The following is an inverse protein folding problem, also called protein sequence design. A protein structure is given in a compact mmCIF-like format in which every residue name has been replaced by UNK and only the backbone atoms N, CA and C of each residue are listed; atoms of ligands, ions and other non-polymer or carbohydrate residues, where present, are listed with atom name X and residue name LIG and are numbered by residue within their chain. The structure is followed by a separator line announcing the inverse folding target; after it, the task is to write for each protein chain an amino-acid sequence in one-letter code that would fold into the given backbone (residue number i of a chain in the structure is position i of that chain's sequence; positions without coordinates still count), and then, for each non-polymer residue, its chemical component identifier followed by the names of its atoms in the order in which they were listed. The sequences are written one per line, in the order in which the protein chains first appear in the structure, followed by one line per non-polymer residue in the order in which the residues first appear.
data_IF_359992773859
#
_entry.id   IF_359992773859
#
_cell.length_a   1.000
_cell.length_b   1.000
_cell.length_c   1.000
_cell.angle_alpha   90.00
_cell.angle_beta   90.00
_cell.angle_gamma   90.00
#
_symmetry.space_group_name_H-M   'P 1'
#
loop_
_entity.id
_entity.type
_entity.pdbx_description
1 polymer ?
#
# COMPACT_ATOMS: atom_id res chain seq x y z
N UNK A 1 -11.84 -5.14 16.27
CA UNK A 1 -11.47 -6.56 16.16
C UNK A 1 -9.93 -7.22 16.52
N UNK A 2 -8.74 -7.57 16.94
CA UNK A 2 -7.50 -7.31 17.45
C UNK A 2 -7.08 -8.85 17.78
N UNK A 3 -5.68 -9.10 17.58
CA UNK A 3 -5.32 -10.52 18.01
C UNK A 3 -5.07 -10.61 19.28
N UNK A 4 -5.46 -11.38 20.01
CA UNK A 4 -5.07 -11.42 21.33
C UNK A 4 -3.48 -12.24 21.28
N UNK A 5 -3.17 -12.91 20.97
CA UNK A 5 -1.80 -14.01 20.48
C UNK A 5 -0.80 -12.57 19.99
N UNK A 6 0.72 -12.81 19.87
CA UNK A 6 1.58 -11.93 19.11
C UNK A 6 1.04 -12.41 17.58
N UNK A 7 1.68 -11.72 16.92
CA UNK A 7 1.21 -12.08 15.30
C UNK A 7 2.46 -13.28 15.07
N UNK A 8 3.53 -13.12 15.64
CA UNK A 8 4.40 -14.59 15.12
C UNK A 8 4.19 -15.74 16.38
N UNK A 9 3.00 -15.48 17.09
CA UNK A 9 2.39 -17.02 17.46
C UNK A 9 0.95 -17.57 16.19
N UNK A 10 0.44 -16.44 16.23
CA UNK A 10 -0.37 -16.80 15.63
C UNK A 10 0.11 -16.97 13.92
N UNK A 11 1.25 -16.46 13.47
CA UNK A 11 1.78 -16.92 12.84
C UNK A 11 2.52 -18.45 12.16
N UNK A 12 3.05 -18.72 13.05
CA UNK A 12 3.17 -20.08 13.54
C UNK A 12 2.57 -21.20 13.76
N UNK A 13 1.53 -20.86 14.07
CA UNK A 13 0.25 -21.66 14.43
C UNK A 13 -0.40 -21.78 12.97
N UNK A 14 -0.71 -21.00 12.15
CA UNK A 14 -0.90 -21.53 11.04
C UNK A 14 0.02 -22.13 10.09
N UNK A 15 1.26 -21.69 10.10
CA UNK A 15 2.40 -22.34 9.47
C UNK A 15 2.18 -23.83 10.02
N UNK A 16 2.57 -24.12 11.01
CA UNK A 16 1.89 -25.84 11.38
C UNK A 16 0.97 -26.24 10.72
N UNK A 17 -0.18 -25.35 10.41
CA UNK A 17 -1.11 -26.14 9.58
C UNK A 17 -1.31 -26.13 8.10
N UNK A 18 -0.45 -25.47 7.84
CA UNK A 18 0.08 -25.47 6.13
C UNK A 18 0.75 -26.76 6.14
N UNK A 19 2.50 -27.34 7.05
CA UNK A 19 2.64 -28.27 7.05
C UNK A 19 2.23 -29.51 6.93
N UNK A 20 0.80 -29.58 7.93
CA UNK A 20 -0.36 -30.65 8.18
C UNK A 20 -1.05 -30.99 6.85
N UNK A 21 -0.80 -29.69 6.16
CA UNK A 21 -2.23 -29.57 4.89
C UNK A 21 -1.27 -30.90 3.68
N UNK A 22 0.17 -29.96 3.92
CA UNK A 22 1.18 -30.54 2.53
C UNK A 22 0.94 -32.11 2.59
N UNK A 23 1.29 -32.95 4.17
CA UNK A 23 1.49 -34.26 4.33
C UNK A 23 -0.34 -34.97 4.08
N UNK A 24 -0.99 -34.28 3.93
CA UNK A 24 -1.99 -34.98 3.96
C UNK A 24 -2.58 -34.68 2.32
N UNK A 25 -2.32 -33.84 1.66
CA UNK A 25 -2.73 -33.51 0.04
C UNK A 25 -1.52 -34.79 -0.71
N UNK A 26 -0.41 -35.15 -0.09
CA UNK A 26 0.21 -35.87 -1.02
C UNK A 26 -0.62 -37.19 -0.59
N UNK A 27 -1.36 -37.34 0.23
CA UNK A 27 -2.34 -38.99 0.39
C UNK A 27 -3.08 -39.53 -0.37
N UNK A 28 -4.07 -37.58 -1.26
CA UNK A 28 -4.73 -38.19 -2.77
C UNK A 28 -4.08 -38.80 -3.81
N UNK A 29 -3.22 -38.41 -3.98
CA UNK A 29 -2.73 -38.95 -5.40
C UNK A 29 -2.53 -41.10 -5.11
N UNK A 30 -2.76 -41.64 -3.85
CA UNK A 30 -2.20 -42.76 -2.90
C UNK A 30 -3.81 -43.38 -2.95
N UNK A 31 -4.66 -42.63 -2.86
CA UNK A 31 -6.29 -43.42 -2.45
C UNK A 31 -6.74 -43.93 -3.82
N UNK A 32 -7.51 -44.93 -3.61
CA UNK A 32 -7.80 -46.13 -4.94
C UNK A 32 -9.06 -46.29 -4.74
N UNK A 33 -9.64 -45.98 -3.44
CA UNK A 33 -11.34 -46.30 -3.41
C UNK A 33 -11.70 -45.25 -2.71
N UNK A 34 -13.10 -45.60 -2.71
CA UNK A 34 -14.08 -44.61 -1.87
C UNK A 34 -13.92 -44.75 0.01
N UNK A 35 -13.60 -45.80 0.54
CA UNK A 35 -13.42 -46.09 1.74
C UNK A 35 -11.92 -45.38 1.99
N UNK A 36 -10.72 -45.43 1.62
CA UNK A 36 -10.06 -44.35 1.89
C UNK A 36 -9.94 -43.46 1.67
N UNK A 37 -10.81 -42.91 0.65
CA UNK A 37 -11.13 -42.01 -0.10
C UNK A 37 -12.15 -40.83 1.73
N UNK A 38 -13.06 -41.33 2.08
CA UNK A 38 -13.50 -41.13 3.01
C UNK A 38 -12.46 -41.07 4.43
N UNK A 39 -11.83 -41.98 4.90
CA UNK A 39 -11.10 -42.10 5.71
C UNK A 39 -10.10 -40.72 5.73
N UNK A 40 -9.40 -40.17 4.31
CA UNK A 40 -8.70 -38.90 4.63
C UNK A 40 -9.74 -37.80 4.27
N UNK A 41 -10.78 -38.28 3.80
CA UNK A 41 -11.64 -36.73 4.35
C UNK A 41 -12.39 -36.32 5.18
N UNK A 42 -12.28 -37.64 6.41
CA UNK A 42 -12.56 -37.23 7.81
C UNK A 42 -11.27 -36.57 8.74
N UNK A 43 -10.08 -36.88 7.62
CA UNK A 43 -8.50 -36.06 8.73
C UNK A 43 -8.72 -35.00 7.70
N UNK A 44 -9.49 -34.67 6.73
CA UNK A 44 -9.11 -33.15 6.06
C UNK A 44 -10.29 -32.38 6.95
N UNK A 45 -10.82 -32.86 7.34
CA UNK A 45 -11.95 -32.32 8.11
C UNK A 45 -11.80 -32.17 9.43
N UNK A 46 -10.83 -32.57 10.34
CA UNK A 46 -10.50 -32.70 11.21
C UNK A 46 -9.18 -31.34 11.31
N UNK A 47 -8.80 -31.31 10.34
CA UNK A 47 -7.17 -30.32 10.15
C UNK A 47 -8.28 -28.91 10.02
N UNK A 48 -9.45 -29.29 9.28
CA UNK A 48 -10.16 -27.70 8.87
C UNK A 48 -10.61 -27.62 10.29
N UNK A 49 -11.19 -28.20 11.10
CA UNK A 49 -11.92 -28.07 12.47
C UNK A 49 -10.80 -27.16 13.48
N UNK A 50 -9.67 -27.60 13.53
CA UNK A 50 -8.95 -27.00 14.04
C UNK A 50 -7.85 -25.71 13.89
N UNK A 51 -7.92 -25.95 12.76
CA UNK A 51 -7.75 -24.34 11.67
C UNK A 51 -8.87 -23.16 12.08
N UNK A 52 -9.83 -23.66 11.85
CA UNK A 52 -11.22 -22.77 12.14
C UNK A 52 -10.58 -22.38 13.44
N UNK A 53 -10.43 -23.36 15.03
CA UNK A 53 -10.79 -23.10 15.82
C UNK A 53 -9.43 -21.88 16.43
N UNK A 54 -8.41 -22.26 15.40
CA UNK A 54 -7.42 -21.20 15.62
C UNK A 54 -7.70 -20.03 15.28
N UNK A 55 -8.33 -19.71 13.80
CA UNK A 55 -8.52 -18.51 13.50
C UNK A 55 -9.79 -17.64 14.75
N UNK A 56 -10.76 -18.77 14.97
CA UNK A 56 -11.74 -17.86 15.54
C UNK A 56 -11.10 -17.47 16.99
N UNK A 57 -10.29 -18.42 17.79
CA UNK A 57 -9.90 -18.09 19.13
C UNK A 57 -8.80 -17.11 19.19
N UNK A 58 -7.59 -17.05 18.27
CA UNK A 58 -6.73 -15.76 18.48
C UNK A 58 -6.92 -14.42 18.07
N UNK A 59 -8.43 -14.32 18.12
CA UNK A 59 -8.86 -12.63 18.10
C UNK A 59 -10.10 -12.80 19.52
N UNK A 60 -9.54 -11.07 19.35
CA UNK A 60 -10.93 -10.48 20.75
C UNK A 60 -11.78 -9.18 19.93
N UNK A 61 -13.06 -9.73 19.91
CA UNK A 61 -13.69 -10.70 19.42
C UNK A 61 -13.74 -11.50 18.93
N UNK A 62 -13.77 -13.18 18.94
CA UNK A 62 -13.45 -13.92 18.67
C UNK A 62 -13.80 -14.05 16.66
N UNK A 63 -12.78 -14.18 16.00
CA UNK A 63 -13.14 -13.91 14.47
C UNK A 63 -14.14 -15.44 13.95
N UNK A 64 -15.38 -15.09 13.89
CA UNK A 64 -16.11 -16.18 13.60
C UNK A 64 -16.07 -16.02 12.07
N UNK A 65 -16.48 -14.71 11.50
CA UNK A 65 -16.57 -14.75 10.09
C UNK A 65 -15.60 -15.16 9.31
N UNK A 66 -14.24 -14.93 9.40
CA UNK A 66 -13.40 -15.86 8.67
C UNK A 66 -12.80 -17.26 9.02
N UNK A 67 -13.34 -17.81 10.09
CA UNK A 67 -13.36 -18.67 10.50
C UNK A 67 -14.37 -19.64 9.72
N UNK A 68 -15.63 -19.46 9.76
CA UNK A 68 -16.48 -19.74 9.05
C UNK A 68 -16.31 -19.99 7.46
N UNK A 69 -15.65 -18.24 6.73
CA UNK A 69 -15.40 -18.17 5.38
C UNK A 69 -14.54 -19.05 4.86
N UNK A 70 -13.27 -19.46 5.77
CA UNK A 70 -12.14 -20.73 5.79
C UNK A 70 -12.67 -22.32 5.41
N UNK A 71 -14.04 -21.96 6.59
CA UNK A 71 -14.16 -23.66 6.83
C UNK A 71 -14.96 -24.36 6.09
N UNK A 72 -15.77 -22.87 5.27
CA UNK A 72 -16.49 -23.25 4.17
C UNK A 72 -15.87 -23.03 2.70
N UNK A 73 -14.94 -22.59 2.82
CA UNK A 73 -13.83 -22.57 1.17
C UNK A 73 -14.34 -23.55 0.65
N UNK A 74 -14.96 -23.52 -0.99
CA UNK A 74 -14.65 -24.52 -1.84
C UNK A 74 -15.01 -24.51 -2.91
N UNK A 75 -15.32 -25.12 -4.29
CA UNK A 75 -15.73 -24.66 -5.04
C UNK A 75 -17.21 -25.21 -5.28
N UNK A 76 -17.74 -23.61 -5.86
CA UNK A 76 -19.41 -23.98 -5.64
C UNK A 76 -19.67 -24.60 -6.94
N UNK A 77 -20.25 -26.13 -6.79
CA UNK A 77 -20.44 -26.87 -7.90
C UNK A 77 -21.81 -27.41 -8.29
N UNK A 78 -21.95 -27.17 -9.41
CA UNK A 78 -23.34 -27.72 -9.77
C UNK A 78 -23.51 -28.79 -9.72
N UNK A 79 -24.51 -29.46 -8.66
CA UNK A 79 -25.44 -30.98 -8.66
C UNK A 79 -26.28 -31.22 -9.18
N UNK A 80 -26.50 -32.37 -10.62
CA UNK A 80 -26.98 -32.60 -10.82
C UNK A 80 -28.24 -33.97 -10.23
N UNK A 81 -29.15 -33.38 -9.39
CA UNK A 81 -30.21 -34.86 -8.76
C UNK A 81 -30.19 -35.85 -9.38
N UNK A 82 -29.92 -36.95 -8.44
CA UNK A 82 -29.78 -38.59 -8.31
C UNK A 82 -28.71 -38.69 -9.39
N UNK A 83 -27.68 -37.82 -9.99
CA UNK A 83 -26.47 -38.25 -10.65
C UNK A 83 -25.41 -39.07 -9.09
N UNK A 84 -24.71 -39.80 -9.68
CA UNK A 84 -23.32 -40.29 -8.98
C UNK A 84 -22.20 -40.27 -9.27
N UNK A 85 -21.82 -39.33 -9.05
CA UNK A 85 -20.13 -38.75 -9.33
C UNK A 85 -19.16 -39.94 -9.26
N UNK A 86 -18.30 -40.03 -10.36
CA UNK A 86 -17.37 -41.21 -10.38
C UNK A 86 -16.44 -40.93 -9.12
N UNK A 87 -15.61 -41.89 -8.64
CA UNK A 87 -14.76 -41.90 -7.87
C UNK A 87 -13.47 -41.02 -8.23
N UNK A 88 -12.86 -41.08 -9.29
CA UNK A 88 -11.83 -40.05 -9.77
C UNK A 88 -12.33 -38.46 -9.76
N UNK A 89 -13.39 -38.42 -10.05
CA UNK A 89 -14.43 -37.14 -9.80
C UNK A 89 -14.47 -36.20 -8.47
N UNK A 90 -15.01 -37.37 -7.45
CA UNK A 90 -14.92 -37.49 -6.28
C UNK A 90 -13.76 -36.64 -5.70
N UNK A 91 -12.55 -37.61 -5.81
CA UNK A 91 -11.23 -37.53 -5.00
C UNK A 91 -10.64 -35.92 -5.64
N UNK A 92 -10.83 -35.63 -7.07
CA UNK A 92 -10.49 -34.17 -7.79
C UNK A 92 -11.03 -33.43 -7.06
N UNK A 93 -12.35 -33.26 -6.90
CA UNK A 93 -13.16 -32.06 -6.21
C UNK A 93 -12.50 -32.11 -4.77
N UNK A 94 -12.70 -32.95 -4.11
CA UNK A 94 -12.16 -33.02 -3.13
C UNK A 94 -10.77 -32.33 -2.49
N UNK A 95 -9.74 -32.92 -3.17
CA UNK A 95 -8.39 -32.38 -3.69
C UNK A 95 -8.24 -30.65 -4.18
N UNK A 96 -9.23 -30.22 -5.05
CA UNK A 96 -9.54 -29.10 -4.99
C UNK A 96 -10.27 -27.76 -4.02
N UNK A 97 -11.04 -28.81 -3.24
CA UNK A 97 -11.08 -27.96 -1.94
C UNK A 97 -10.21 -27.90 -0.76
N UNK A 98 -9.62 -28.78 -0.79
CA UNK A 98 -8.29 -28.80 0.52
C UNK A 98 -7.40 -27.98 -0.03
N UNK A 99 -7.30 -27.50 -1.43
CA UNK A 99 -6.27 -26.93 -2.21
C UNK A 99 -6.56 -24.84 -1.65
N UNK A 100 -8.18 -24.92 -1.96
CA UNK A 100 -8.87 -23.75 -1.87
C UNK A 100 -8.20 -23.11 0.09
N UNK A 101 -8.41 -23.97 0.40
CA UNK A 101 -8.63 -23.94 2.08
C UNK A 101 -7.34 -23.80 2.44
N UNK A 102 -6.02 -23.77 1.62
CA UNK A 102 -4.56 -23.83 1.66
C UNK A 102 -4.27 -22.34 1.38
N UNK A 103 -5.12 -21.92 0.16
CA UNK A 103 -4.96 -20.36 -0.65
C UNK A 103 -5.72 -19.50 0.21
N UNK A 104 -6.51 -20.00 0.80
CA UNK A 104 -7.24 -18.87 2.02
C UNK A 104 -6.28 -18.45 2.89
N UNK A 105 -5.66 -19.62 3.77
CA UNK A 105 -4.51 -19.23 4.64
C UNK A 105 -3.64 -18.39 4.21
N UNK A 106 -2.73 -18.84 2.94
CA UNK A 106 -1.68 -18.05 2.71
C UNK A 106 -1.81 -16.41 2.37
N UNK A 107 -3.34 -16.24 1.89
CA UNK A 107 -4.03 -14.88 1.64
C UNK A 107 -4.50 -14.47 2.75
N UNK A 108 -4.84 -15.13 4.20
CA UNK A 108 -5.57 -14.49 5.73
C UNK A 108 -3.95 -14.19 6.22
N UNK A 109 -3.01 -14.77 6.13
CA UNK A 109 -1.63 -14.28 6.52
C UNK A 109 -1.32 -12.95 5.69
N UNK A 110 -1.31 -13.36 4.28
CA UNK A 110 -0.83 -12.16 3.97
C UNK A 110 -1.29 -10.65 4.20
N UNK A 111 -2.87 -10.59 4.26
CA UNK A 111 -3.71 -9.97 4.16
C UNK A 111 -3.20 -8.44 5.70
N UNK A 112 -3.12 -10.17 6.69
CA UNK A 112 -3.46 -9.54 7.99
C UNK A 112 -1.69 -8.57 8.60
N UNK A 113 -0.55 -9.22 7.67
CA UNK A 113 0.50 -8.77 8.09
C UNK A 113 0.53 -7.15 7.86
N UNK A 114 -0.30 -6.46 6.69
CA UNK A 114 -0.48 -5.57 7.14
C UNK A 114 -1.57 -4.52 7.51
N UNK A 115 -1.88 -4.83 8.40
CA UNK A 115 -3.34 -4.92 9.01
C UNK A 115 -3.10 -4.35 10.58
N UNK A 116 -2.44 -3.36 10.41
CA UNK A 116 -1.66 -2.68 11.67
C UNK A 116 -2.23 -2.47 13.10
N UNK A 117 -3.97 -2.14 12.84
CA UNK A 117 -5.12 -2.01 13.92
C UNK A 117 -4.91 -3.29 14.32
N UNK A 118 -5.24 -4.15 13.79
CA UNK A 118 -5.62 -5.46 13.69
C UNK A 118 -4.63 -6.71 14.79
N UNK A 119 -3.27 -6.49 14.23
CA UNK A 119 -1.88 -7.74 14.27
C UNK A 119 -0.93 -6.81 15.84
N UNK A 120 -1.01 -5.42 15.57
CA UNK A 120 -0.09 -4.98 16.76
C UNK A 120 -0.58 -2.97 16.88
N UNK A 121 -1.94 -3.21 17.56
CA UNK A 121 -2.40 -2.39 18.22
C UNK A 121 -1.46 -1.61 18.79
N UNK A 122 -0.40 -2.10 19.66
CA UNK A 122 0.25 -1.17 20.58
C UNK A 122 1.13 -0.76 19.88
N UNK A 123 1.44 -0.83 18.85
CA UNK A 123 2.90 -0.20 18.05
C UNK A 123 2.15 0.35 17.24
N UNK A 124 1.26 1.05 17.10
CA UNK A 124 0.65 2.48 16.47
C UNK A 124 -0.15 3.31 17.28
N UNK A 125 -0.29 4.32 17.07
CA UNK A 125 -1.24 5.43 17.75
C UNK A 125 -2.77 5.87 17.12
N UNK A 126 -3.57 4.67 17.43
CA UNK A 126 -4.48 4.36 16.92
C UNK A 126 -5.87 6.17 17.27
N UNK A 127 -5.49 6.94 17.88
CA UNK A 127 -6.25 8.77 18.12
C UNK A 127 -5.17 8.91 16.74
N UNK A 128 -4.53 9.38 16.69
CA UNK A 128 -3.56 9.76 15.66
C UNK A 128 -3.68 9.33 14.22
N UNK A 129 -4.04 8.00 13.90
CA UNK A 129 -4.46 7.05 12.75
C UNK A 129 -5.78 7.56 12.08
N UNK A 130 -6.71 7.49 13.17
CA UNK A 130 -8.46 8.08 13.22
C UNK A 130 -8.82 9.22 12.76
N UNK A 131 -7.70 10.15 13.13
CA UNK A 131 -7.41 11.57 12.32
C UNK A 131 -6.73 12.24 11.39
N UNK A 132 -5.87 11.41 10.48
CA UNK A 132 -5.53 10.96 9.14
C UNK A 132 -6.75 11.59 8.46
N UNK A 133 -5.42 12.65 7.81
CA UNK A 133 -6.26 13.62 6.81
C UNK A 133 -6.45 12.66 4.99
N UNK A 134 -7.01 13.65 4.43
CA UNK A 134 -7.23 12.96 3.17
C UNK A 134 -5.68 12.34 2.42
N UNK A 135 -4.68 13.26 2.37
CA UNK A 135 -3.49 12.73 1.85
C UNK A 135 -2.86 12.13 2.74
N UNK A 136 -2.84 11.75 4.21
CA UNK A 136 -2.03 11.12 4.58
C UNK A 136 -3.07 9.21 4.57
N UNK A 137 -4.19 9.30 4.27
CA UNK A 137 -5.30 8.55 4.05
C UNK A 137 -4.39 7.78 2.83
N UNK A 138 -4.24 8.52 1.98
CA UNK A 138 -4.44 8.16 0.30
C UNK A 138 -2.19 7.59 0.28
N UNK A 139 -1.56 8.13 1.19
CA UNK A 139 -0.68 7.43 1.01
C UNK A 139 -0.62 6.15 2.24
N UNK A 140 -1.15 6.04 2.90
CA UNK A 140 -1.52 4.96 3.91
C UNK A 140 -1.59 3.63 2.97
N UNK A 141 -2.54 3.69 2.14
CA UNK A 141 -2.85 2.56 1.29
C UNK A 141 -1.97 2.40 0.69
N UNK A 142 -1.13 3.42 -0.36
CA UNK A 142 0.38 3.22 -1.12
C UNK A 142 1.09 2.35 -0.08
N UNK A 143 1.53 3.12 0.96
CA UNK A 143 2.58 2.20 2.17
C UNK A 143 2.45 0.78 2.05
N UNK A 144 0.87 0.64 2.21
CA UNK A 144 0.40 -0.73 2.51
C UNK A 144 0.35 -1.62 1.57
N UNK A 145 -0.17 -1.11 0.27
CA UNK A 145 -0.09 -1.82 -0.75
C UNK A 145 1.21 -2.37 -1.19
N UNK A 146 2.47 -1.20 -0.99
CA UNK A 146 3.74 -1.34 -1.38
C UNK A 146 4.46 -2.25 -0.48
N UNK A 147 4.21 -2.37 0.66
CA UNK A 147 4.43 -3.95 1.57
C UNK A 147 3.81 -5.40 0.79
N UNK A 148 2.72 -5.29 0.30
CA UNK A 148 2.29 -6.43 -0.21
C UNK A 148 3.13 -6.71 -1.96
N UNK A 149 3.20 -5.80 -2.66
CA UNK A 149 4.23 -5.50 -3.65
C UNK A 149 4.24 -7.26 -4.48
N UNK A 150 2.38 -7.77 -4.69
CA UNK A 150 3.12 -9.19 -5.78
C UNK A 150 2.15 -9.06 -6.61
N UNK A 151 1.34 -7.77 -7.08
CA UNK A 151 0.56 -7.71 -8.60
C UNK A 151 -1.01 -8.03 -7.53
N UNK A 152 -1.52 -8.19 -6.89
CA UNK A 152 -2.66 -8.67 -6.68
C UNK A 152 -3.34 -7.76 -6.41
N UNK A 153 -4.60 -7.37 -6.68
CA UNK A 153 -5.98 -6.20 -5.74
C UNK A 153 -5.92 -6.75 -4.89
N UNK A 154 -6.12 -5.50 -3.76
CA UNK A 154 -6.55 -5.71 -2.41
C UNK A 154 -7.61 -5.01 -2.32
N UNK A 155 -8.35 -5.12 -0.97
CA UNK A 155 -9.93 -4.02 -0.63
C UNK A 155 -9.70 -2.90 -0.16
N UNK A 156 -9.54 -2.03 -0.50
CA UNK A 156 -8.97 -1.22 -0.12
C UNK A 156 -9.67 0.01 1.64
N UNK A 157 -11.00 -0.34 1.36
CA UNK A 157 -11.72 -0.65 2.60
C UNK A 157 -11.53 -1.36 3.49
N UNK A 158 -10.68 -2.67 3.37
CA UNK A 158 -10.61 -3.34 4.29
C UNK A 158 -9.10 -2.72 4.58
N UNK A 159 -7.80 -2.35 3.92
CA UNK A 159 -6.77 -1.89 3.91
C UNK A 159 -7.06 -0.35 5.51
N UNK A 160 -8.26 0.08 4.63
CA UNK A 160 -8.58 1.51 5.52
C UNK A 160 -8.48 0.90 7.43
N UNK A 161 -9.75 0.43 7.34
CA UNK A 161 -10.46 -0.10 8.17
C UNK A 161 -9.67 -1.18 9.19
N UNK A 162 -8.73 -2.16 8.72
CA UNK A 162 -8.03 -3.26 9.53
C UNK A 162 -6.10 -2.22 9.90
N UNK A 163 -6.29 -0.60 9.37
CA UNK A 163 -4.99 0.01 9.83
C UNK A 163 -5.96 1.12 10.95
N UNK A 164 -7.33 1.31 11.41
CA UNK A 164 -7.72 2.08 12.41
C UNK A 164 -8.12 3.39 11.58
N UNK A 165 -8.53 3.57 10.51
CA UNK A 165 -9.54 4.27 9.81
C UNK A 165 -10.64 3.92 9.62
N UNK A 166 -11.66 4.57 10.25
CA UNK A 166 -13.10 4.46 9.76
C UNK A 166 -13.18 4.90 8.46
N UNK A 167 -13.98 4.71 7.47
CA UNK A 167 -14.61 5.28 6.03
C UNK A 167 -15.63 5.44 6.06
N UNK A 168 -16.25 6.22 5.55
CA UNK A 168 -17.77 6.21 5.10
C UNK A 168 -18.07 5.17 3.49
N UNK A 169 -18.85 5.43 3.88
CA UNK A 169 -19.65 3.61 2.53
C UNK A 169 -19.35 4.58 0.79
N UNK A 170 -18.37 4.23 0.27
CA UNK A 170 -18.46 4.59 -0.96
C UNK A 170 -16.94 5.61 -1.19
N UNK A 171 -16.38 6.31 0.16
CA UNK A 171 -15.45 6.79 -0.09
C UNK A 171 -14.00 6.51 -0.50
N UNK A 172 -13.62 4.80 -0.15
CA UNK A 172 -12.70 3.99 -0.64
C UNK A 172 -12.74 4.32 -2.25
N UNK A 173 -14.00 4.46 -3.28
CA UNK A 173 -13.76 4.79 -4.39
C UNK A 173 -12.97 6.27 -4.86
N UNK A 174 -13.57 6.92 -4.26
CA UNK A 174 -12.89 8.52 -4.37
C UNK A 174 -11.19 8.32 -3.95
N UNK A 175 -10.43 7.68 -3.22
CA UNK A 175 -9.36 7.43 -2.70
C UNK A 175 -8.83 6.80 -3.92
N UNK A 176 -9.20 5.46 -3.94
CA UNK A 176 -8.98 4.77 -5.29
C UNK A 176 -8.66 5.42 -6.84
N UNK A 177 -9.70 6.30 -7.00
CA UNK A 177 -10.02 7.27 -8.66
C UNK A 177 -8.82 8.04 -8.35
N UNK A 178 -8.49 8.45 -7.14
CA UNK A 178 -7.64 9.98 -7.46
C UNK A 178 -5.82 9.53 -7.46
N UNK A 179 -5.46 7.93 -6.18
CA UNK A 179 -4.39 7.31 -6.84
C UNK A 179 -4.35 6.68 -8.29
N UNK A 180 -5.73 6.59 -8.76
CA UNK A 180 -5.63 5.65 -10.10
C UNK A 180 -5.19 6.61 -11.24
N UNK A 181 -6.37 7.97 -10.91
CA UNK A 181 -5.39 8.94 -12.00
C UNK A 181 -4.38 9.73 -12.20
N UNK A 182 -3.57 9.50 -10.92
CA UNK A 182 -1.99 9.60 -10.49
C UNK A 182 -1.10 8.52 -10.94
N UNK A 183 -1.98 7.58 -11.65
CA UNK A 183 -0.71 6.57 -12.19
C UNK A 183 -0.72 5.79 -10.91
N UNK A 184 -0.74 5.48 -9.95
CA UNK A 184 0.14 5.25 -8.60
C UNK A 184 -0.64 3.67 -8.51
N UNK A 185 -1.71 3.66 -8.55
CA UNK A 185 -2.18 2.00 -8.71
C UNK A 185 -3.10 1.63 -9.85
N UNK A 186 -3.43 0.52 -10.31
CA UNK A 186 -4.69 0.01 -10.90
C UNK A 186 -5.88 -0.36 -10.33
N UNK A 187 -7.36 0.25 -10.36
CA UNK A 187 -8.21 -0.20 -10.18
C UNK A 187 -8.77 -1.20 -11.04
N UNK A 188 -9.71 -2.08 -9.68
CA UNK A 188 -10.97 -2.89 -10.02
C UNK A 188 -12.09 -2.79 -9.49
N UNK A 189 -12.97 -2.13 -10.57
CA UNK A 189 -14.46 -1.50 -9.53
C UNK A 189 -15.25 -2.28 -10.00
N UNK A 190 -14.88 -3.22 -8.69
CA UNK A 190 -16.22 -4.60 -8.82
C UNK A 190 -17.08 -4.01 -7.12
N UNK A 191 -17.94 -5.10 -6.85
CA UNK A 191 -17.83 -4.60 -5.53
C UNK A 191 -18.10 -4.36 -3.95
N UNK A 192 -16.42 -4.33 -4.09
CA UNK A 192 -15.61 -3.21 -3.60
C UNK A 192 -14.67 -3.12 -4.22
N UNK A 193 -14.27 -1.46 -3.88
CA UNK A 193 -12.89 -1.29 -4.85
C UNK A 193 -11.65 -1.60 -4.33
N UNK A 194 -10.91 -2.33 -5.23
CA UNK A 194 -9.73 -3.02 -4.99
C UNK A 194 -8.62 -2.49 -5.64
N UNK A 195 -7.61 -2.34 -5.49
CA UNK A 195 -6.53 -1.88 -5.91
C UNK A 195 -5.25 -2.71 -6.03
N UNK A 196 -4.10 -2.13 -7.04
CA UNK A 196 -2.91 -2.69 -6.94
C UNK A 196 -1.70 -1.86 -7.43
N UNK A 197 -0.83 -1.82 -6.52
CA UNK A 197 -0.13 -0.45 -6.79
C UNK A 197 0.64 -0.20 -8.01
N UNK A 198 0.91 0.19 -8.67
CA UNK A 198 1.74 -0.01 -9.59
C UNK A 198 3.39 0.41 -9.81
N UNK A 199 4.22 0.77 -10.58
CA UNK A 199 5.44 0.66 -10.35
C UNK A 199 5.77 1.96 -10.05
N UNK A 200 4.36 3.51 -11.00
CA UNK A 200 4.95 4.58 -10.74
C UNK A 200 4.40 4.78 -8.83
N UNK A 201 3.73 3.90 -8.45
CA UNK A 201 2.95 4.04 -7.19
C UNK A 201 4.06 3.64 -5.80
N UNK A 202 4.83 2.53 -6.29
CA UNK A 202 6.18 1.72 -6.25
C UNK A 202 7.38 3.04 -6.07
N UNK A 203 7.74 4.10 -6.87
CA UNK A 203 8.81 5.15 -7.20
C UNK A 203 8.24 6.09 -5.78
N UNK A 204 6.66 6.14 -6.01
CA UNK A 204 6.61 7.45 -4.84
C UNK A 204 6.79 7.00 -3.57
N UNK A 205 5.95 5.96 -3.21
CA UNK A 205 6.80 5.36 -1.63
C UNK A 205 8.06 5.29 -1.52
N UNK A 206 9.07 5.17 -2.37
CA UNK A 206 10.57 4.87 -2.35
C UNK A 206 10.92 6.14 -2.27
N UNK A 207 10.80 6.80 -3.11
CA UNK A 207 11.13 8.37 -3.15
C UNK A 207 10.40 9.31 -1.80
N UNK A 208 9.63 8.74 -1.16
CA UNK A 208 9.26 9.66 -0.11
C UNK A 208 10.35 9.07 1.43
N UNK A 209 10.27 7.65 0.99
CA UNK A 209 11.30 7.04 2.38
C UNK A 209 12.40 7.15 1.67
N UNK A 210 13.01 7.62 1.28
CA UNK A 210 14.28 8.49 0.87
C UNK A 210 14.73 9.37 2.16
N UNK A 211 15.35 9.48 2.47
CA UNK A 211 15.52 10.44 3.41
C UNK A 211 16.61 11.17 2.23
N UNK A 212 16.64 12.36 1.61
CA UNK A 212 17.06 12.41 0.35
C UNK A 212 17.88 13.46 0.91
N UNK A 213 19.14 13.66 1.19
CA UNK A 213 20.20 15.00 1.65
C UNK A 213 20.31 15.54 0.14
N UNK A 214 19.89 16.51 0.23
CA UNK A 214 19.84 17.39 -1.09
C UNK A 214 21.73 17.69 -0.93
N UNK A 215 22.34 17.49 -2.14
CA UNK A 215 23.37 17.40 -2.09
C UNK A 215 23.93 18.61 -3.08
N UNK A 216 23.86 19.73 -2.25
CA UNK A 216 24.04 21.33 -2.76
C UNK A 216 25.71 21.56 -3.47
N UNK A 217 26.49 20.83 -3.33
CA UNK A 217 27.71 20.55 -3.71
C UNK A 217 27.49 21.60 -4.94
N UNK A 218 26.99 20.51 -5.81
CA UNK A 218 26.77 21.21 -7.35
C UNK A 218 26.59 22.97 -7.54
N UNK A 219 26.06 23.26 -6.51
CA UNK A 219 25.69 25.24 -7.02
C UNK A 219 27.11 25.85 -6.99
N UNK A 220 26.81 26.87 -8.04
CA UNK A 220 27.95 27.76 -8.13
C UNK A 220 28.69 28.49 -7.08
N UNK A 221 29.54 28.80 -7.05
CA UNK A 221 30.28 29.45 -5.84
C UNK A 221 30.46 31.32 -6.42
N UNK A 222 30.04 31.12 -7.57
CA UNK A 222 30.54 32.26 -8.09
C UNK A 222 29.47 33.30 -8.37
N UNK A 223 29.29 34.69 -7.46
CA UNK A 223 28.19 35.36 -7.54
C UNK A 223 27.79 35.79 -8.93
N UNK A 224 28.66 36.25 -9.66
CA UNK A 224 28.44 36.79 -11.44
C UNK A 224 27.75 35.55 -11.80
N UNK A 225 27.71 34.49 -11.91
CA UNK A 225 27.05 32.86 -12.24
C UNK A 225 25.63 33.00 -11.52
N UNK A 226 25.90 32.71 -9.98
CA UNK A 226 24.03 33.41 -9.74
C UNK A 226 23.22 34.72 -10.00
N UNK A 227 23.46 35.46 -10.03
CA UNK A 227 23.25 37.07 -10.02
C UNK A 227 22.57 36.82 -11.83
N UNK A 228 23.65 36.11 -12.95
CA UNK A 228 22.91 36.11 -14.14
C UNK A 228 21.89 35.22 -14.12
N UNK A 229 22.01 34.08 -13.27
CA UNK A 229 21.46 32.91 -13.20
C UNK A 229 19.55 33.60 -13.06
N UNK A 230 19.50 34.50 -11.72
CA UNK A 230 18.26 35.24 -11.20
C UNK A 230 18.13 36.32 -12.58
N UNK A 231 18.73 37.07 -12.92
CA UNK A 231 18.71 38.07 -14.10
C UNK A 231 17.99 37.05 -15.15
N UNK A 232 18.09 35.96 -15.72
CA UNK A 232 17.73 34.97 -16.70
C UNK A 232 15.97 34.55 -16.41
N UNK A 233 16.25 34.01 -14.66
CA UNK A 233 14.38 33.67 -14.42
C UNK A 233 14.22 34.79 -14.45
N UNK A 234 14.48 35.78 -13.95
CA UNK A 234 13.37 37.46 -14.20
C UNK A 234 13.05 37.84 -15.52
N UNK A 235 13.72 37.64 -16.47
CA UNK A 235 13.36 37.73 -17.82
C UNK A 235 12.33 36.89 -18.22
N UNK A 236 12.65 35.75 -18.09
CA UNK A 236 11.85 34.26 -18.49
C UNK A 236 10.23 34.47 -18.02
N UNK A 237 10.29 35.08 -16.32
CA UNK A 237 8.96 35.55 -15.93
C UNK A 237 8.33 36.13 -16.52
N UNK A 238 9.10 37.37 -16.98
CA UNK A 238 8.36 38.13 -17.50
C UNK A 238 8.00 38.29 -18.73
N UNK A 239 8.57 37.15 -19.84
CA UNK A 239 8.15 37.30 -21.12
C UNK A 239 6.95 36.18 -20.87
N UNK A 240 6.71 35.07 -19.52
CA UNK A 240 5.55 34.23 -19.29
C UNK A 240 4.64 35.04 -19.04
N UNK A 241 4.65 36.32 -19.07
CA UNK A 241 3.26 37.19 -18.83
C UNK A 241 3.25 37.47 -16.75
N UNK A 242 4.22 37.02 -16.15
CA UNK A 242 4.39 37.36 -14.65
C UNK A 242 4.49 38.52 -14.14
N UNK A 243 3.83 38.96 -13.79
CA UNK A 243 4.25 40.34 -13.39
C UNK A 243 4.00 41.19 -11.59
N UNK A 244 3.57 39.92 -10.97
CA UNK A 244 3.35 40.21 -9.64
C UNK A 244 4.81 40.54 -8.89
N UNK A 245 5.03 41.80 -8.17
CA UNK A 245 5.94 42.20 -7.46
C UNK A 245 6.46 41.03 -6.13
N UNK A 246 5.64 40.52 -5.33
CA UNK A 246 6.16 39.46 -4.38
C UNK A 246 6.68 38.39 -5.02
N UNK A 247 6.42 37.79 -6.62
CA UNK A 247 7.34 36.69 -7.00
C UNK A 247 8.89 37.58 -7.95
N UNK A 248 8.97 38.83 -8.12
CA UNK A 248 9.79 39.24 -8.50
C UNK A 248 10.50 39.52 -6.94
N UNK A 249 10.22 39.86 -6.51
CA UNK A 249 11.04 40.31 -4.85
C UNK A 249 11.49 38.80 -4.34
N UNK A 250 10.76 38.29 -4.32
CA UNK A 250 11.00 36.56 -3.46
C UNK A 250 12.60 36.01 -4.58
N UNK A 251 12.72 36.29 -5.44
CA UNK A 251 13.39 36.08 -6.45
C UNK A 251 14.69 36.36 -6.35
N UNK A 252 14.69 37.76 -6.07
CA UNK A 252 15.38 38.91 -6.86
C UNK A 252 16.18 38.95 -4.90
N UNK A 253 15.71 38.55 -4.18
CA UNK A 253 16.37 38.47 -2.85
C UNK A 253 17.48 37.40 -2.77
N UNK A 254 17.16 36.67 -3.58
CA UNK A 254 18.28 35.34 -3.78
C UNK A 254 19.74 35.88 -3.86
N UNK A 255 19.67 37.17 -4.88
CA UNK A 255 21.32 37.65 -4.78
C UNK A 255 21.96 38.10 -3.89
N UNK A 256 21.07 38.63 -2.51
CA UNK A 256 22.15 39.33 -1.36
C UNK A 256 22.02 37.69 -0.68
N UNK A 257 21.54 37.17 -0.63
CA UNK A 257 21.11 35.61 -0.23
C UNK A 257 22.40 34.60 -0.16
N UNK A 258 22.46 34.57 -1.92
CA UNK A 258 23.85 33.88 -2.16
C UNK A 258 24.90 34.14 -1.54
N UNK A 259 25.19 35.64 -1.36
CA UNK A 259 26.54 36.30 -0.83
C UNK A 259 26.96 35.85 0.99
N UNK A 260 25.95 35.78 1.43
CA UNK A 260 25.87 35.64 3.18
C UNK A 260 25.50 34.05 3.91
N UNK A 261 24.79 32.67 2.48
CA UNK A 261 24.74 32.14 2.33
C UNK A 261 26.22 30.77 1.99
N UNK A 262 26.27 29.78 2.92
CA UNK A 262 26.57 28.65 2.00
C UNK A 262 25.85 28.03 1.04
N UNK A 263 26.36 27.53 0.44
CA UNK A 263 25.81 26.21 -0.67
C UNK A 263 24.50 25.66 0.16
N UNK A 264 24.45 25.19 0.57
CA UNK A 264 23.27 24.16 1.38
C UNK A 264 22.58 25.03 2.08
N UNK A 265 22.78 25.90 2.73
CA UNK A 265 21.71 27.15 3.27
C UNK A 265 20.86 27.45 1.94
N UNK A 266 21.96 27.83 1.48
CA UNK A 266 21.16 28.83 -0.10
C UNK A 266 20.40 27.49 -1.02
N UNK A 267 20.34 26.58 -0.76
CA UNK A 267 19.11 25.88 -1.67
C UNK A 267 18.69 25.48 -0.62
N UNK A 268 18.28 25.43 0.48
CA UNK A 268 17.28 24.94 1.03
C UNK A 268 16.45 26.31 0.93
N UNK A 269 16.95 27.85 1.11
CA UNK A 269 16.49 28.84 1.06
C UNK A 269 15.31 28.99 -0.16
N UNK A 270 16.36 28.74 -1.72
CA UNK A 270 15.31 28.15 -2.78
C UNK A 270 14.50 27.47 -2.49
N UNK A 271 14.33 26.22 -1.91
CA UNK A 271 13.43 25.59 -1.81
C UNK A 271 12.43 26.05 -1.25
N UNK A 272 12.70 26.99 -0.12
CA UNK A 272 11.74 27.32 0.99
C UNK A 272 10.85 28.25 0.47
N UNK A 273 11.24 29.14 -0.70
CA UNK A 273 10.72 30.47 -1.25
C UNK A 273 10.06 29.81 -2.74
N UNK A 274 10.41 28.54 -3.26
CA UNK A 274 9.80 27.76 -4.24
C UNK A 274 8.25 27.29 -3.93
N UNK A 275 8.64 26.38 -2.72
CA UNK A 275 7.17 25.94 -1.78
C UNK A 275 6.24 26.95 -1.33
N UNK A 276 6.74 28.04 -0.95
CA UNK A 276 5.81 29.38 -0.53
C UNK A 276 5.13 30.13 -1.71
N UNK A 277 5.82 30.43 -3.06
CA UNK A 277 5.18 30.40 -4.22
C UNK A 277 4.03 29.75 -5.05
N UNK A 278 4.48 28.45 -4.63
CA UNK A 278 3.90 26.88 -5.13
C UNK A 278 2.29 26.80 -4.12
N UNK A 279 2.47 26.92 -3.47
CA UNK A 279 1.50 27.67 -1.92
C UNK A 279 0.62 28.36 -2.40
N UNK A 280 1.07 29.57 -2.57
CA UNK A 280 0.19 30.63 -3.23
C UNK A 280 -0.34 31.00 -4.59
N UNK A 281 0.04 29.51 -5.04
CA UNK A 281 -0.04 28.93 -6.11
C UNK A 281 -0.18 30.61 -7.40
N UNK A 282 0.65 31.37 -7.46
CA UNK A 282 1.54 32.14 -7.83
C UNK A 282 2.18 31.96 -9.63
N UNK A 283 2.79 30.70 -9.58
CA UNK A 283 3.46 30.00 -10.45
C UNK A 283 3.43 28.66 -11.05
N UNK A 284 3.23 28.27 -11.95
CA UNK A 284 2.76 26.74 -12.08
C UNK A 284 4.04 25.89 -11.90
N UNK A 285 3.72 24.64 -11.65
CA UNK A 285 5.04 23.70 -11.44
C UNK A 285 6.08 23.66 -12.36
N UNK A 286 5.88 23.77 -13.98
CA UNK A 286 7.02 24.05 -14.68
C UNK A 286 7.96 24.78 -14.89
N UNK A 287 7.73 25.60 -14.07
CA UNK A 287 8.08 27.15 -13.61
C UNK A 287 9.01 27.51 -12.98
N UNK A 288 8.43 26.61 -11.47
CA UNK A 288 8.71 26.28 -10.11
C UNK A 288 9.97 25.69 -10.10
N UNK A 289 10.01 24.26 -11.22
CA UNK A 289 11.06 23.47 -11.47
C UNK A 289 12.10 24.13 -11.83
N UNK A 290 11.71 24.64 -13.10
CA UNK A 290 12.90 25.34 -13.76
C UNK A 290 13.49 26.29 -12.73
N UNK A 291 13.07 27.05 -12.15
CA UNK A 291 13.89 28.13 -11.30
C UNK A 291 14.54 27.02 -10.34
N UNK A 292 14.05 26.36 -9.75
CA UNK A 292 14.64 25.52 -8.84
C UNK A 292 16.05 24.74 -9.20
N UNK A 293 15.70 24.42 -10.90
CA UNK A 293 16.88 23.34 -11.26
C UNK A 293 18.13 24.91 -11.88
N UNK A 294 17.57 25.75 -12.43
CA UNK A 294 19.00 26.62 -12.49
C UNK A 294 19.34 27.59 -11.62
N UNK A 295 18.75 26.90 -10.70
CA UNK A 295 19.90 27.84 -9.32
C UNK A 295 20.03 26.89 -8.04
N UNK A 296 19.94 25.51 -8.62
CA UNK A 296 20.60 24.21 -7.17
C UNK A 296 21.35 23.16 -8.91
N UNK A 297 20.93 23.47 -9.80
CA UNK A 297 21.15 21.83 -10.61
C UNK A 297 20.77 20.74 -9.95
N UNK A 298 19.47 20.86 -9.62
CA UNK A 298 18.76 19.48 -9.17
C UNK A 298 17.61 19.97 -8.94
N UNK A 299 16.40 18.63 -9.62
CA UNK A 299 15.26 18.45 -10.03
C UNK A 299 14.41 18.90 -8.82
N UNK A 300 13.67 19.58 -9.02
CA UNK A 300 12.52 20.29 -7.48
C UNK A 300 11.71 19.01 -6.86
N UNK A 301 12.17 18.77 -5.97
CA UNK A 301 11.36 17.50 -5.23
C UNK A 301 10.36 18.14 -3.90
N UNK A 302 9.09 18.55 -4.49
CA UNK A 302 8.37 19.17 -3.20
C UNK A 302 7.46 18.00 -2.56
N UNK A 303 7.53 18.45 -1.39
CA UNK A 303 6.86 17.50 -0.55
C UNK A 303 5.60 17.01 -0.72
#
# INVERSE_FOLDING_TARGET
MTLNITWEDFTSKIEKSLIQHEDLEKQFPVVKNETDLNVLLDKTKEWATGVKEIIENSFIPANQIEGREFFHSGHQRFNIPNAKKLFDQLKKEALEDFKTKNNFLSNLIRIYSIADAIVRPDKIDLVKRAKLDTHERLELILEKLYELRDGRYYDVAFILESNGIAIQYGEEREYVKMLEDNGLVNAMHIRRVSASITLNGRIFVEEKRRTYIEDYSSIDDNAAVINANIDEILDKLTKLGYGQEIIFNEIEELKELHKTLNKKTFGQVVKGKIVDLALAKLLENDTLEYIYEKLTHHHLRLP
#
